data_IF_169307471344
#
_entry.id   IF_169307471344
#
_cell.length_a   1.000
_cell.length_b   1.000
_cell.length_c   1.000
_cell.angle_alpha   90.00
_cell.angle_beta   90.00
_cell.angle_gamma   90.00
#
_symmetry.space_group_name_H-M   'P 1'
#
loop_
_entity.id
_entity.type
_entity.pdbx_description
1 polymer ?
#
# COMPACT_ATOMS: atom_id res chain seq x y z
N UNK A 1 45.41 6.63 15.74
CA UNK A 1 44.42 6.36 14.48
C UNK A 1 42.99 5.57 14.44
N UNK A 2 43.29 4.31 15.49
CA UNK A 2 41.72 4.08 15.99
C UNK A 2 40.44 4.77 15.85
N UNK A 3 40.48 5.93 16.66
CA UNK A 3 39.48 7.01 16.98
C UNK A 3 38.83 7.52 15.64
N UNK A 4 39.33 7.90 15.30
CA UNK A 4 38.76 8.25 13.36
C UNK A 4 37.96 7.54 12.60
N UNK A 5 38.50 6.19 12.78
CA UNK A 5 37.83 5.10 12.12
C UNK A 5 36.33 4.66 12.63
N UNK A 6 36.33 4.76 14.07
CA UNK A 6 34.90 4.64 14.70
C UNK A 6 33.58 5.57 14.05
N UNK A 7 34.05 6.87 14.02
CA UNK A 7 33.37 8.10 13.98
C UNK A 7 32.92 8.05 12.14
N UNK A 8 33.88 7.43 10.66
CA UNK A 8 33.44 7.24 9.72
C UNK A 8 32.83 5.88 9.90
N UNK A 9 33.19 5.01 10.61
CA UNK A 9 31.65 3.51 10.48
C UNK A 9 30.62 4.08 10.76
N UNK A 10 30.19 4.49 11.84
CA UNK A 10 29.35 4.73 12.28
C UNK A 10 28.96 5.55 11.51
N UNK A 11 28.77 7.20 11.11
CA UNK A 11 28.18 7.92 9.94
C UNK A 11 28.37 7.09 8.18
N UNK A 12 28.97 6.08 7.85
CA UNK A 12 28.79 5.29 7.17
C UNK A 12 27.94 4.48 6.82
N UNK A 13 27.72 3.43 8.51
CA UNK A 13 26.39 2.65 8.67
C UNK A 13 25.36 3.64 8.43
N UNK A 14 25.44 4.60 9.08
CA UNK A 14 24.13 5.12 9.01
C UNK A 14 23.62 5.81 7.58
N UNK A 15 24.45 6.22 7.01
CA UNK A 15 24.41 6.65 5.27
C UNK A 15 24.14 4.87 4.73
N UNK A 16 24.51 3.85 4.88
CA UNK A 16 24.22 2.97 4.36
C UNK A 16 22.70 1.80 4.70
N UNK A 17 22.08 2.48 5.86
CA UNK A 17 20.96 1.78 5.19
C UNK A 17 19.48 2.63 4.79
N UNK A 18 19.96 3.52 3.70
CA UNK A 18 19.44 4.01 2.85
C UNK A 18 19.86 3.21 1.65
N UNK A 19 19.47 2.08 1.67
CA UNK A 19 19.52 1.47 0.64
C UNK A 19 18.24 1.24 -0.42
N UNK A 20 18.34 1.73 -1.78
CA UNK A 20 16.88 1.77 -2.55
C UNK A 20 16.41 0.73 -2.53
N UNK A 21 15.38 0.30 -2.57
CA UNK A 21 14.60 -0.61 -2.61
C UNK A 21 14.18 -0.71 -4.54
N UNK A 22 14.66 -1.48 -4.91
CA UNK A 22 13.83 -1.53 -6.90
C UNK A 22 12.60 -1.49 -6.50
N UNK A 23 12.05 -0.25 -7.57
CA UNK A 23 10.96 -0.06 -7.37
C UNK A 23 9.78 0.16 -8.78
N UNK A 24 10.06 -0.83 -9.14
CA UNK A 24 9.15 -1.38 -10.43
C UNK A 24 7.87 -2.08 -9.80
N UNK A 25 7.30 -2.34 -9.11
CA UNK A 25 6.06 -3.27 -8.64
C UNK A 25 4.97 -2.11 -8.28
N UNK A 26 4.02 -2.47 -8.83
CA UNK A 26 2.77 -1.77 -8.44
C UNK A 26 2.07 -2.41 -7.67
N UNK A 27 1.86 -1.99 -6.50
CA UNK A 27 1.37 -2.47 -4.88
C UNK A 27 -0.09 -2.21 -4.80
N UNK A 28 -1.02 -3.18 -4.36
CA UNK A 28 -2.60 -2.83 -4.49
C UNK A 28 -2.77 -2.14 -3.30
N UNK A 29 -3.55 -0.87 -3.60
CA UNK A 29 -3.51 0.24 -2.26
C UNK A 29 -5.09 -0.40 -1.95
N UNK A 30 -6.01 -0.56 -2.90
CA UNK A 30 -7.00 -0.76 -2.94
C UNK A 30 -7.89 -1.73 -4.35
N UNK A 31 -9.33 -1.76 -3.97
CA UNK A 31 -9.66 -2.63 -5.24
C UNK A 31 -9.86 -2.01 -6.55
N UNK A 32 -9.15 -0.95 -6.90
CA UNK A 32 -9.15 -0.46 -8.23
C UNK A 32 -8.01 0.57 -8.19
N UNK A 33 -7.13 0.84 -7.39
CA UNK A 33 -6.11 1.22 -7.22
C UNK A 33 -4.67 0.25 -7.43
N UNK A 34 -3.65 0.73 -7.94
CA UNK A 34 -2.18 0.15 -7.71
C UNK A 34 -1.14 1.53 -7.51
N UNK A 35 -0.24 1.55 -6.78
CA UNK A 35 0.67 3.05 -6.39
C UNK A 35 2.42 1.57 -6.74
N UNK A 36 3.17 2.64 -7.54
CA UNK A 36 4.31 2.59 -7.58
C UNK A 36 5.14 3.07 -6.62
N UNK A 37 6.27 2.87 -6.28
CA UNK A 37 7.39 3.29 -5.06
C UNK A 37 7.69 5.18 -5.88
N UNK A 38 7.44 5.45 -6.86
CA UNK A 38 7.40 6.85 -7.42
C UNK A 38 6.67 7.61 -7.07
N UNK A 39 5.61 7.53 -6.40
CA UNK A 39 4.30 8.08 -5.55
C UNK A 39 3.54 7.99 -7.24
N UNK A 40 3.45 7.59 -8.29
CA UNK A 40 2.52 7.44 -9.34
C UNK A 40 1.75 6.08 -9.04
N UNK A 41 0.71 6.11 -9.76
CA UNK A 41 -0.39 5.34 -9.66
C UNK A 41 -1.35 4.44 -10.53
N UNK A 42 -1.86 4.29 -10.91
CA UNK A 42 -3.16 3.78 -11.70
C UNK A 42 -4.74 3.84 -11.10
N UNK A 43 -5.45 4.83 -11.22
CA UNK A 43 -6.75 4.06 -10.87
C UNK A 43 -8.00 3.83 -11.87
N UNK A 44 -8.75 2.79 -12.00
CA UNK A 44 -9.42 2.10 -12.37
C UNK A 44 -11.24 2.86 -12.15
N UNK A 45 -11.20 3.09 -11.16
CA UNK A 45 -12.35 3.58 -10.37
C UNK A 45 -13.04 4.27 -11.23
N UNK A 46 -13.40 5.26 -12.66
CA UNK A 46 -13.67 6.00 -12.94
C UNK A 46 -14.51 5.38 -14.35
N UNK A 47 -14.25 3.97 -14.31
CA UNK A 47 -14.17 3.02 -15.74
C UNK A 47 -15.85 2.22 -15.29
N UNK A 48 -15.94 2.62 -13.53
CA UNK A 48 -17.41 1.63 -13.37
C UNK A 48 -18.15 2.80 -13.12
N UNK A 49 -18.25 4.10 -12.55
CA UNK A 49 -18.33 5.10 -12.52
C UNK A 49 -20.00 5.95 -13.73
N UNK A 50 -18.89 5.52 -14.61
CA UNK A 50 -19.32 6.06 -15.96
C UNK A 50 -20.78 5.12 -16.58
N UNK A 51 -21.07 4.50 -15.77
CA UNK A 51 -22.42 3.86 -16.28
C UNK A 51 -22.75 2.13 -16.55
N UNK A 52 -22.32 1.28 -15.31
CA UNK A 52 -23.38 0.32 -14.78
C UNK A 52 -23.23 -0.66 -16.20
N UNK A 53 -22.66 -1.55 -17.26
CA UNK A 53 -21.98 -2.05 -18.14
C UNK A 53 -20.98 -2.62 -17.50
N UNK A 54 -20.53 -3.97 -17.92
CA UNK A 54 -19.00 -4.82 -17.71
C UNK A 54 -18.61 -4.55 -19.28
N UNK A 55 -17.42 -4.63 -19.51
CA UNK A 55 -17.01 -3.91 -20.45
C UNK A 55 -17.56 -5.52 -21.24
N UNK A 56 -17.17 -5.26 -22.57
CA UNK A 56 -17.77 -6.65 -23.96
C UNK A 56 -16.78 -6.49 -24.65
N UNK A 57 -16.65 -8.08 -24.79
CA UNK A 57 -15.57 -8.47 -26.34
C UNK A 57 -16.19 -9.62 -26.57
N UNK A 58 -15.90 -9.71 -28.36
CA UNK A 58 -16.00 -10.93 -28.83
C UNK A 58 -15.02 -11.55 -29.16
N UNK A 59 -14.61 -12.80 -28.82
CA UNK A 59 -13.79 -13.73 -30.34
C UNK A 59 -14.27 -14.19 -31.16
N UNK A 60 -13.45 -14.51 -32.43
CA UNK A 60 -13.09 -14.84 -33.36
C UNK A 60 -13.92 -16.52 -33.07
N UNK A 61 -13.71 -16.74 -32.47
CA UNK A 61 -14.18 -18.51 -31.89
C UNK A 61 -16.09 -18.57 -31.74
N UNK A 62 -16.64 -17.11 -31.41
CA UNK A 62 -18.13 -17.09 -30.96
C UNK A 62 -18.19 -16.82 -29.64
N UNK A 63 -16.83 -17.07 -28.49
CA UNK A 63 -16.57 -17.20 -27.36
C UNK A 63 -17.33 -15.31 -27.29
N UNK A 64 -17.52 -14.71 -25.97
CA UNK A 64 -17.30 -13.57 -25.33
C UNK A 64 -16.77 -13.30 -23.94
N UNK A 65 -16.54 -12.04 -23.33
CA UNK A 65 -16.19 -11.42 -22.68
C UNK A 65 -16.44 -10.84 -21.97
N UNK A 66 -16.90 -10.58 -20.84
CA UNK A 66 -17.42 -9.70 -19.58
C UNK A 66 -16.59 -9.36 -18.75
N UNK A 67 -15.67 -8.00 -18.59
CA UNK A 67 -14.95 -7.19 -17.82
C UNK A 67 -15.74 -6.58 -17.18
N UNK A 68 -15.28 -6.36 -15.82
CA UNK A 68 -16.25 -5.62 -14.45
C UNK A 68 -14.92 -5.23 -13.65
N UNK A 69 -14.09 -4.26 -13.89
CA UNK A 69 -12.65 -4.11 -12.87
C UNK A 69 -13.48 -3.84 -11.80
N UNK A 70 -12.38 -4.11 -10.75
CA UNK A 70 -12.98 -3.76 -8.95
C UNK A 70 -14.38 -3.50 -8.12
N UNK A 71 -15.04 -4.14 -9.15
CA UNK A 71 -16.52 -4.82 -8.45
C UNK A 71 -16.82 -6.19 -9.00
N UNK A 72 -17.12 -7.12 -7.95
CA UNK A 72 -18.01 -8.26 -8.46
C UNK A 72 -19.19 -7.91 -8.41
N UNK A 73 -19.92 -8.19 -9.78
CA UNK A 73 -21.17 -7.91 -10.41
C UNK A 73 -21.67 -9.55 -10.58
N UNK A 74 -22.78 -9.69 -10.49
CA UNK A 74 -23.56 -11.08 -10.66
C UNK A 74 -24.91 -10.86 -12.25
N UNK A 75 -24.61 -9.88 -13.09
CA UNK A 75 -25.17 -9.77 -14.15
C UNK A 75 -24.48 -10.02 -15.00
N UNK A 76 -24.95 -10.29 -16.49
CA UNK A 76 -24.46 -10.47 -18.06
C UNK A 76 -25.30 -9.74 -18.97
N UNK A 77 -24.78 -9.46 -19.70
CA UNK A 77 -25.68 -9.08 -21.14
C UNK A 77 -26.71 -10.39 -21.53
N UNK A 78 -25.94 -11.82 -21.73
CA UNK A 78 -26.49 -12.82 -21.67
C UNK A 78 -26.75 -13.61 -20.93
N UNK A 79 -27.09 -13.18 -19.78
CA UNK A 79 -27.87 -14.09 -18.60
C UNK A 79 -29.66 -14.07 -19.03
N UNK A 80 -29.57 -13.58 -20.01
CA UNK A 80 -31.69 -14.60 -20.69
C UNK A 80 -31.53 -14.46 -21.97
N UNK A 81 -30.03 -15.28 -22.35
CA UNK A 81 -30.06 -16.39 -23.48
C UNK A 81 -31.07 -17.56 -22.86
N UNK A 82 -31.76 -18.37 -24.13
CA UNK A 82 -32.95 -19.27 -23.68
C UNK A 82 -31.72 -20.27 -23.66
N UNK A 83 -31.18 -20.33 -24.24
CA UNK A 83 -29.62 -21.68 -24.50
C UNK A 83 -28.78 -21.69 -23.83
N UNK A 84 -28.36 -21.31 -22.06
CA UNK A 84 -27.85 -21.59 -21.53
C UNK A 84 -27.47 -22.17 -20.98
N UNK A 85 -26.55 -23.05 -20.68
CA UNK A 85 -26.68 -24.94 -19.93
C UNK A 85 -26.63 -24.40 -18.58
N UNK A 86 -25.23 -23.73 -18.23
CA UNK A 86 -25.05 -23.42 -17.06
C UNK A 86 -24.48 -21.74 -17.19
N UNK A 87 -24.51 -20.86 -15.30
CA UNK A 87 -23.64 -19.70 -15.98
C UNK A 87 -23.58 -19.45 -14.13
N UNK A 88 -21.86 -19.81 -13.90
CA UNK A 88 -21.23 -19.97 -12.90
C UNK A 88 -21.43 -18.35 -12.41
N UNK A 89 -21.71 -16.95 -13.17
CA UNK A 89 -20.95 -15.42 -13.37
C UNK A 89 -22.56 -15.16 -12.23
N UNK A 90 -23.59 -15.80 -12.06
CA UNK A 90 -24.34 -15.35 -11.06
C UNK A 90 -24.17 -15.13 -9.55
N UNK A 91 -22.64 -16.10 -9.27
CA UNK A 91 -22.05 -16.45 -8.09
C UNK A 91 -21.30 -15.07 -8.14
N UNK A 92 -21.29 -13.91 -8.69
CA UNK A 92 -20.48 -13.04 -8.61
C UNK A 92 -18.86 -13.04 -9.27
N UNK A 93 -19.29 -12.39 -10.66
CA UNK A 93 -17.81 -12.09 -11.00
C UNK A 93 -16.89 -10.76 -11.21
N UNK A 94 -15.41 -10.53 -11.22
CA UNK A 94 -14.70 -9.28 -12.12
C UNK A 94 -14.59 -9.79 -13.54
N UNK A 95 -14.06 -11.02 -13.80
CA UNK A 95 -14.22 -11.15 -15.15
C UNK A 95 -15.33 -13.02 -15.49
N UNK A 96 -15.89 -12.67 -16.45
CA UNK A 96 -17.10 -13.73 -17.29
C UNK A 96 -16.48 -14.27 -18.32
N UNK A 97 -16.68 -15.40 -18.75
CA UNK A 97 -16.39 -15.70 -20.07
C UNK A 97 -18.21 -16.76 -20.72
N UNK A 98 -18.66 -16.56 -21.89
CA UNK A 98 -19.31 -17.35 -22.40
C UNK A 98 -18.75 -17.91 -23.10
N UNK A 99 -18.69 -18.90 -23.07
CA UNK A 99 -18.56 -20.52 -24.18
C UNK A 99 -19.63 -20.74 -25.00
N UNK A 100 -19.45 -20.52 -26.25
CA UNK A 100 -19.71 -20.94 -27.32
C UNK A 100 -20.57 -21.63 -28.12
N UNK A 101 -19.26 -23.03 -27.39
CA UNK A 101 -19.58 -24.58 -27.77
C UNK A 101 -19.87 -25.11 -26.73
N UNK A 102 -20.09 -24.85 -25.66
CA UNK A 102 -20.70 -25.43 -24.55
C UNK A 102 -22.00 -24.88 -24.15
N UNK A 103 -22.56 -23.38 -24.25
CA UNK A 103 -23.57 -22.48 -24.24
C UNK A 103 -23.49 -22.50 -22.89
N UNK A 104 -22.00 -21.91 -22.08
CA UNK A 104 -22.18 -21.85 -20.93
C UNK A 104 -21.56 -20.69 -19.84
N UNK A 105 -21.87 -19.79 -19.41
CA UNK A 105 -21.17 -19.19 -18.33
C UNK A 105 -20.11 -19.56 -17.65
N UNK A 106 -18.28 -19.64 -17.67
CA UNK A 106 -17.68 -19.36 -16.96
C UNK A 106 -16.86 -18.52 -16.08
N UNK A 107 -16.98 -18.61 -15.02
CA UNK A 107 -16.25 -17.43 -14.05
C UNK A 107 -15.11 -17.51 -14.33
N UNK A 108 -14.32 -16.67 -14.49
CA UNK A 108 -12.93 -16.60 -14.98
C UNK A 108 -12.44 -15.80 -13.61
N UNK A 109 -12.47 -15.06 -12.84
CA UNK A 109 -12.22 -14.25 -11.78
C UNK A 109 -12.86 -13.38 -10.49
N UNK A 110 -12.71 -13.41 -9.75
CA UNK A 110 -13.16 -12.82 -8.87
C UNK A 110 -12.38 -11.76 -8.31
N UNK A 111 -13.14 -10.65 -7.03
CA UNK A 111 -12.26 -9.27 -6.63
C UNK A 111 -11.07 -10.05 -5.60
N UNK A 112 -11.19 -10.81 -4.75
CA UNK A 112 -10.26 -11.68 -3.99
C UNK A 112 -9.08 -12.02 -4.68
N UNK A 113 -9.08 -12.40 -6.05
CA UNK A 113 -8.07 -13.76 -7.07
C UNK A 113 -7.52 -12.32 -7.34
N UNK A 114 -7.99 -10.82 -7.78
CA UNK A 114 -6.89 -9.97 -8.11
C UNK A 114 -5.73 -9.91 -7.80
N UNK A 115 -4.95 -9.31 -8.56
CA UNK A 115 -3.41 -9.32 -7.95
C UNK A 115 -3.27 -8.08 -9.38
N UNK A 116 -2.33 -7.58 -9.23
CA UNK A 116 -1.51 -6.03 -9.96
C UNK A 116 0.10 -7.07 -10.58
N UNK A 117 0.50 -7.36 -11.57
CA UNK A 117 1.49 -7.72 -11.34
C UNK A 117 2.44 -6.73 -12.43
N UNK A 118 3.66 -6.55 -12.78
CA UNK A 118 4.14 -5.53 -13.69
C UNK A 118 5.38 -6.50 -14.17
N UNK A 119 5.49 -6.96 -15.05
CA UNK A 119 6.47 -7.92 -15.42
C UNK A 119 6.30 -7.93 -16.82
N UNK A 120 6.92 -6.63 -17.73
CA UNK A 120 7.04 -6.37 -18.87
C UNK A 120 5.62 -5.65 -19.46
N UNK A 121 4.94 -4.68 -18.72
CA UNK A 121 3.70 -4.22 -18.71
C UNK A 121 2.84 -4.11 -17.68
N UNK A 122 1.74 -3.72 -17.17
CA UNK A 122 1.01 -3.44 -16.15
C UNK A 122 -0.34 -4.56 -16.47
N UNK A 123 -0.31 -5.39 -15.45
CA UNK A 123 -1.26 -6.99 -15.70
C UNK A 123 -2.47 -6.90 -14.53
N UNK A 124 -3.52 -7.19 -14.77
CA UNK A 124 -4.21 -7.36 -13.73
C UNK A 124 -4.72 -9.35 -13.76
N UNK A 125 -4.13 -10.26 -13.39
CA UNK A 125 -3.77 -11.53 -13.02
C UNK A 125 -4.95 -12.24 -12.08
N UNK A 126 -5.61 -12.81 -12.61
CA UNK A 126 -6.58 -13.91 -11.87
C UNK A 126 -5.92 -14.82 -11.64
N UNK A 127 -5.61 -15.48 -10.65
CA UNK A 127 -4.94 -17.07 -10.48
C UNK A 127 -6.06 -18.11 -9.41
N UNK A 128 -6.21 -19.00 -10.04
CA UNK A 128 -7.24 -19.76 -9.39
C UNK A 128 -6.29 -20.65 -8.50
N UNK A 129 -6.60 -21.33 -7.93
CA UNK A 129 -6.16 -22.50 -6.84
C UNK A 129 -5.89 -23.83 -7.34
N UNK A 130 -6.51 -23.69 -8.81
CA UNK A 130 -6.61 -25.30 -9.56
C UNK A 130 -6.98 -25.41 -11.05
N UNK A 131 -6.90 -23.89 -11.84
CA UNK A 131 -7.18 -23.63 -12.82
C UNK A 131 -6.24 -22.53 -13.49
N UNK A 132 -6.82 -22.19 -14.55
CA UNK A 132 -6.04 -21.12 -15.76
C UNK A 132 -5.78 -20.08 -15.20
N UNK A 133 -4.98 -19.42 -15.73
CA UNK A 133 -4.43 -18.04 -14.84
C UNK A 133 -5.07 -17.30 -16.33
N UNK A 134 -5.65 -16.09 -15.87
CA UNK A 134 -6.05 -15.32 -16.75
C UNK A 134 -5.35 -13.62 -16.28
N UNK A 135 -4.72 -12.45 -17.51
CA UNK A 135 -4.19 -12.03 -17.35
C UNK A 135 -5.08 -10.57 -18.66
N UNK A 136 -5.34 -9.69 -17.90
CA UNK A 136 -5.72 -8.70 -18.36
C UNK A 136 -4.48 -7.73 -18.30
N UNK A 137 -3.98 -7.04 -19.40
CA UNK A 137 -3.08 -5.93 -19.97
C UNK A 137 -3.52 -4.92 -19.99
N UNK A 138 -3.17 -3.65 -18.58
CA UNK A 138 -3.60 -2.49 -18.77
C UNK A 138 -2.81 -1.59 -19.91
N UNK A 139 -3.51 -0.99 -20.68
CA UNK A 139 -2.65 -0.11 -21.95
C UNK A 139 -3.49 1.22 -21.66
N UNK A 140 -3.00 2.16 -22.00
CA UNK A 140 -2.50 3.29 -21.61
C UNK A 140 -2.98 3.79 -23.05
N UNK A 141 -4.55 4.68 -23.28
CA UNK A 141 -4.97 5.65 -24.22
C UNK A 141 -4.95 6.73 -24.12
N UNK A 142 -4.95 7.78 -25.56
CA UNK A 142 -5.32 8.87 -25.12
C UNK A 142 -6.47 9.32 -25.50
N UNK A 143 -7.66 8.17 -25.37
CA UNK A 143 -8.86 8.08 -26.26
C UNK A 143 -10.34 8.20 -24.81
N UNK A 144 -10.85 8.62 -25.23
CA UNK A 144 -11.78 9.60 -23.77
C UNK A 144 -12.76 8.15 -23.03
N UNK A 145 -12.53 7.44 -24.36
CA UNK A 145 -13.29 5.62 -23.94
C UNK A 145 -12.26 4.39 -23.75
N UNK A 146 -13.04 3.41 -22.87
CA UNK A 146 -12.15 2.27 -22.58
C UNK A 146 -12.93 1.61 -23.63
N UNK A 147 -11.91 0.36 -24.25
CA UNK A 147 -11.86 -0.27 -24.92
C UNK A 147 -11.43 -1.51 -24.65
N UNK A 148 -11.93 -3.17 -24.77
CA UNK A 148 -12.03 -4.28 -24.29
C UNK A 148 -11.53 -4.75 -25.38
N UNK A 149 -10.45 -5.73 -25.62
CA UNK A 149 -10.05 -7.00 -26.55
C UNK A 149 -9.61 -8.02 -26.19
N UNK A 150 -10.05 -9.57 -26.38
CA UNK A 150 -9.04 -10.68 -26.54
C UNK A 150 -7.75 -10.79 -27.19
N UNK A 151 -6.74 -10.93 -27.00
CA UNK A 151 -5.07 -11.10 -27.59
C UNK A 151 -5.36 -12.27 -28.05
N UNK A 152 -4.70 -13.24 -26.81
CA UNK A 152 -4.78 -15.35 -27.07
C UNK A 152 -4.97 -15.38 -26.08
N UNK A 153 -5.66 -16.51 -26.52
CA UNK A 153 -6.37 -17.97 -25.00
C UNK A 153 -5.88 -19.37 -26.09
N UNK A 154 -4.96 -19.71 -24.86
CA UNK A 154 -4.47 -21.05 -24.67
C UNK A 154 -5.23 -21.78 -23.50
N UNK A 155 -4.64 -23.19 -23.29
CA UNK A 155 -5.59 -24.39 -23.01
C UNK A 155 -5.55 -23.78 -21.46
N UNK A 156 -4.73 -23.08 -20.83
CA UNK A 156 -3.90 -22.74 -19.52
C UNK A 156 -4.30 -21.06 -18.95
N UNK A 157 -3.81 -20.42 -20.36
CA UNK A 157 -3.84 -18.69 -20.11
C UNK A 157 -4.68 -18.14 -21.12
N UNK A 158 -5.37 -16.97 -20.67
CA UNK A 158 -6.35 -15.92 -21.34
C UNK A 158 -5.27 -14.67 -21.11
N UNK A 159 -5.17 -14.45 -22.38
CA UNK A 159 -4.73 -12.85 -22.45
C UNK A 159 -5.41 -12.09 -22.78
N UNK A 160 -5.72 -10.82 -22.28
CA UNK A 160 -6.89 -9.79 -22.77
C UNK A 160 -6.40 -8.56 -22.76
N UNK A 161 -6.59 -7.47 -23.22
CA UNK A 161 -6.42 -6.16 -23.92
C UNK A 161 -6.93 -5.79 -22.83
N UNK A 162 -6.78 -4.36 -22.12
CA UNK A 162 -7.82 -3.37 -21.73
C UNK A 162 -7.25 -1.46 -22.48
N UNK A 163 -7.47 -1.27 -23.06
CA UNK A 163 -7.25 -0.15 -23.26
C UNK A 163 -7.92 1.15 -22.91
N UNK A 164 -7.49 1.92 -21.79
CA UNK A 164 -8.05 2.90 -21.18
C UNK A 164 -7.61 3.93 -20.92
N UNK A 165 -8.15 5.38 -21.16
CA UNK A 165 -6.93 6.37 -20.46
C UNK A 165 -6.84 6.64 -19.26
N UNK A 166 -7.54 5.62 -18.00
CA UNK A 166 -7.51 5.39 -16.91
C UNK A 166 -6.90 4.02 -16.52
N UNK A 167 -5.92 3.90 -17.40
CA UNK A 167 -4.72 2.85 -17.28
C UNK A 167 -3.46 3.64 -16.89
N UNK A 168 -3.44 4.98 -17.70
CA UNK A 168 -2.33 5.81 -17.55
C UNK A 168 -1.86 6.28 -16.21
N UNK A 169 -0.59 6.19 -15.81
CA UNK A 169 -0.54 6.51 -14.56
C UNK A 169 -0.14 8.05 -14.33
N UNK A 170 -0.96 7.96 -13.26
CA UNK A 170 -1.48 9.29 -12.26
C UNK A 170 -0.54 9.72 -11.18
N UNK A 171 -0.17 11.05 -10.67
CA UNK A 171 0.40 10.89 -9.54
C UNK A 171 -0.30 10.79 -8.32
N UNK A 172 -0.58 9.96 -7.27
CA UNK A 172 -1.49 9.45 -6.34
C UNK A 172 -0.77 10.04 -5.07
N UNK A 173 -1.32 11.16 -5.02
CA UNK A 173 -0.64 12.37 -3.72
C UNK A 173 -0.83 11.90 -2.04
N UNK A 174 -2.36 10.80 -2.10
CA UNK A 174 -2.74 10.45 -1.04
C UNK A 174 -2.29 9.24 -0.83
N UNK A 175 -1.81 8.37 -0.78
CA UNK A 175 -1.47 7.22 -0.72
C UNK A 175 -0.06 6.75 -0.03
N UNK A 176 0.91 7.00 -0.61
CA UNK A 176 2.46 7.01 -0.15
C UNK A 176 2.47 8.22 0.70
N UNK A 177 2.08 8.35 1.09
CA UNK A 177 2.81 9.50 1.90
C UNK A 177 2.47 9.12 3.81
N UNK A 178 3.60 8.48 4.45
CA UNK A 178 3.43 8.14 5.64
C UNK A 178 2.56 9.02 6.55
N UNK A 179 1.74 8.67 7.35
CA UNK A 179 1.43 9.48 7.95
C UNK A 179 2.60 10.66 8.70
N UNK A 180 1.91 12.06 8.73
CA UNK A 180 3.06 12.77 9.76
C UNK A 180 2.80 12.37 10.84
N UNK A 181 2.62 11.83 11.91
CA UNK A 181 2.97 10.60 12.71
C UNK A 181 3.94 10.05 12.77
N UNK A 182 3.94 8.96 11.55
CA UNK A 182 4.70 8.00 11.09
C UNK A 182 6.45 8.72 11.25
N UNK A 183 6.52 9.57 10.02
CA UNK A 183 7.22 10.56 9.66
C UNK A 183 8.49 11.36 11.37
N UNK A 184 7.09 11.56 11.85
CA UNK A 184 8.11 12.51 13.06
C UNK A 184 8.43 11.19 13.98
N UNK A 185 7.76 10.24 14.46
CA UNK A 185 8.12 8.70 15.25
C UNK A 185 9.43 8.59 14.30
N UNK A 186 9.68 8.20 12.98
CA UNK A 186 10.70 7.93 12.71
C UNK A 186 12.23 8.80 12.70
N UNK A 187 12.03 10.28 12.72
CA UNK A 187 12.51 11.28 12.90
C UNK A 187 13.26 11.00 14.05
N UNK A 188 12.03 11.20 15.29
CA UNK A 188 12.54 11.61 16.57
C UNK A 188 13.08 10.04 17.26
N UNK A 189 12.89 8.72 16.52
CA UNK A 189 13.90 7.46 16.80
C UNK A 189 15.49 7.92 16.26
N UNK A 190 15.35 8.28 14.89
CA UNK A 190 16.98 8.73 13.94
C UNK A 190 17.43 9.79 15.08
N UNK A 191 16.56 10.77 15.79
CA UNK A 191 17.27 11.94 16.38
C UNK A 191 18.12 11.20 17.87
N UNK A 192 17.10 10.26 18.33
CA UNK A 192 17.31 9.53 19.81
C UNK A 192 18.51 8.96 19.75
N UNK A 193 18.63 8.09 19.19
CA UNK A 193 19.94 6.86 18.46
C UNK A 193 20.77 7.65 18.53
N UNK A 194 20.97 8.38 16.84
CA UNK A 194 21.98 9.53 16.64
C UNK A 194 22.47 10.15 18.11
N UNK A 195 21.62 10.96 18.94
CA UNK A 195 22.19 11.99 20.07
C UNK A 195 22.95 11.11 20.85
N UNK A 196 22.40 9.70 21.18
CA UNK A 196 22.66 9.01 22.40
C UNK A 196 24.14 8.32 22.15
N UNK A 197 24.60 7.74 20.25
CA UNK A 197 25.76 7.41 19.75
C UNK A 197 26.33 8.18 19.93
N UNK A 198 26.45 9.55 19.47
CA UNK A 198 27.38 10.50 19.15
C UNK A 198 27.52 11.04 20.49
N UNK A 199 26.79 11.86 21.68
CA UNK A 199 26.60 11.87 22.74
C UNK A 199 27.63 10.78 24.34
N UNK A 200 27.17 9.33 23.69
CA UNK A 200 28.00 8.48 24.95
C UNK A 200 29.30 8.45 24.25
N UNK A 201 29.65 8.69 22.58
CA UNK A 201 31.12 8.61 22.16
C UNK A 201 31.91 9.70 22.50
N UNK A 202 31.26 11.14 22.57
CA UNK A 202 31.86 11.86 22.96
C UNK A 202 32.13 11.69 24.86
N UNK A 203 31.45 11.31 25.77
CA UNK A 203 31.36 11.23 27.04
C UNK A 203 32.43 10.20 27.22
N UNK A 204 32.25 9.09 26.50
CA UNK A 204 33.45 8.00 26.75
C UNK A 204 34.90 8.36 26.45
N UNK A 205 34.75 8.80 25.03
CA UNK A 205 36.37 8.50 25.04
C UNK A 205 37.14 10.45 24.67
N UNK A 206 36.07 11.39 25.11
CA UNK A 206 36.55 12.61 25.46
C UNK A 206 36.96 13.59 26.53
N UNK A 207 35.71 13.01 27.34
CA UNK A 207 35.45 13.05 29.14
C UNK A 207 35.92 12.15 29.80
N UNK A 208 36.05 10.96 29.29
CA UNK A 208 36.89 9.13 29.78
C UNK A 208 35.75 8.99 31.03
N UNK A 209 34.26 9.52 30.93
CA UNK A 209 32.70 9.16 31.44
C UNK A 209 33.05 7.47 31.33
N UNK A 210 32.59 6.75 32.52
CA UNK A 210 32.25 5.16 32.51
C UNK A 210 31.17 4.91 33.37
N UNK A 211 30.63 3.29 32.74
CA UNK A 211 29.08 3.16 32.97
C UNK A 211 27.94 4.00 32.62
N UNK A 212 27.44 4.01 33.92
CA UNK A 212 26.32 4.63 33.94
C UNK A 212 26.02 6.34 32.81
N UNK A 213 27.61 7.71 33.43
CA UNK A 213 27.86 8.37 32.97
C UNK A 213 27.90 8.21 31.40
N UNK A 214 28.16 7.68 30.63
CA UNK A 214 28.31 7.75 29.48
C UNK A 214 26.81 8.69 28.66
N UNK A 215 25.67 8.45 29.64
CA UNK A 215 24.67 9.10 28.90
C UNK A 215 24.05 10.54 28.96
N UNK A 216 24.38 11.37 27.78
CA UNK A 216 24.39 12.41 27.55
C UNK A 216 23.14 12.86 28.70
N UNK A 217 23.09 13.88 29.26
CA UNK A 217 21.90 14.74 29.94
C UNK A 217 21.61 13.51 30.92
N UNK A 218 21.95 12.85 31.38
CA UNK A 218 21.00 11.71 32.66
C UNK A 218 20.46 12.46 33.68
N UNK A 219 20.69 13.58 34.06
CA UNK A 219 19.83 13.91 35.02
C UNK A 219 18.24 14.25 34.58
N UNK A 220 18.49 14.53 33.02
CA UNK A 220 16.81 14.29 32.45
C UNK A 220 16.41 13.68 32.57
N UNK A 221 17.21 12.30 31.80
CA UNK A 221 16.14 11.71 31.15
C UNK A 221 16.10 10.78 32.41
N UNK A 222 16.31 10.73 33.92
CA UNK A 222 15.75 10.48 35.21
C UNK A 222 14.74 11.06 35.40
N UNK A 223 14.37 11.90 35.19
CA UNK A 223 13.24 12.54 35.54
C UNK A 223 11.97 12.98 34.56
N UNK A 224 11.97 12.38 33.39
CA UNK A 224 11.46 12.62 32.09
C UNK A 224 10.18 11.13 32.64
N UNK A 225 10.09 9.84 33.54
CA UNK A 225 9.32 9.40 33.09
C UNK A 225 7.79 10.11 34.47
N UNK A 226 8.46 10.57 35.60
CA UNK A 226 7.87 11.53 35.94
C UNK A 226 7.27 12.71 35.55
N UNK A 227 7.92 13.16 34.91
CA UNK A 227 7.26 14.45 34.10
C UNK A 227 6.03 14.17 33.49
N UNK A 228 6.55 12.99 32.76
CA UNK A 228 5.31 12.14 31.74
C UNK A 228 4.13 11.77 32.35
N UNK A 229 3.99 11.09 33.53
CA UNK A 229 2.60 10.85 34.46
C UNK A 229 2.18 11.80 35.03
N UNK A 230 2.95 13.26 35.30
CA UNK A 230 2.28 14.23 35.44
C UNK A 230 1.49 14.99 35.00
N UNK A 231 1.75 15.15 33.41
CA UNK A 231 1.71 15.44 31.97
C UNK A 231 -0.10 14.29 32.30
N UNK A 232 0.33 12.70 31.91
CA UNK A 232 -1.12 12.02 31.77
C UNK A 232 -2.13 12.62 32.69
N UNK A 233 -1.74 12.47 34.20
CA UNK A 233 -2.55 12.92 35.04
C UNK A 233 -3.50 14.14 34.59
N UNK A 234 -3.03 15.65 34.13
CA UNK A 234 -3.16 16.18 34.20
C UNK A 234 -4.10 16.31 32.99
N UNK A 235 -3.95 15.89 31.63
CA UNK A 235 -5.34 15.61 30.63
C UNK A 235 -5.89 14.44 31.42
N UNK A 236 -5.95 13.52 32.13
CA UNK A 236 -7.06 12.95 32.33
C UNK A 236 -8.48 13.42 33.39
N UNK A 237 -7.34 14.49 34.02
CA UNK A 237 -8.25 15.36 34.68
C UNK A 237 -8.67 16.63 34.27
N UNK A 238 -8.71 16.54 32.70
CA UNK A 238 -9.56 17.68 31.81
C UNK A 238 -9.02 18.54 32.11
N UNK A 239 -7.47 19.12 31.49
CA UNK A 239 -7.09 19.88 31.54
C UNK A 239 -7.03 20.79 32.90
N UNK A 240 -7.77 20.27 34.27
CA UNK A 240 -7.58 20.87 35.26
C UNK A 240 -5.88 20.45 36.55
N UNK A 241 -5.56 21.80 36.94
CA UNK A 241 -4.46 20.96 38.05
C UNK A 241 -5.33 20.47 39.03
N UNK A 242 -5.18 19.64 39.15
CA UNK A 242 -5.54 18.91 40.98
C UNK A 242 -4.97 19.53 42.14
N UNK A 243 -6.05 20.13 42.96
CA UNK A 243 -5.13 20.93 43.92
C UNK A 243 -4.30 19.64 44.79
N UNK A 244 -2.97 19.79 44.55
CA UNK A 244 -2.04 19.14 45.17
C UNK A 244 -2.05 19.62 46.63
N UNK A 245 -1.98 19.43 47.92
CA UNK A 245 -1.78 19.74 49.10
C UNK A 245 -0.16 20.38 49.08
N UNK A 246 0.11 21.22 49.55
CA UNK A 246 1.48 22.47 49.10
C UNK A 246 2.36 21.26 49.51
N UNK A 247 3.14 21.45 48.02
CA UNK A 247 4.63 20.63 48.71
C UNK A 247 5.67 21.54 50.04
N UNK A 248 6.06 20.85 51.04
CA UNK A 248 6.42 21.56 52.48
C UNK A 248 7.94 22.56 52.14
N UNK A 249 8.27 22.54 50.72
CA UNK A 249 9.22 23.43 50.32
C UNK A 249 8.88 24.47 49.44
N UNK A 250 7.63 24.23 49.51
CA UNK A 250 6.96 26.10 48.20
C UNK A 250 7.25 27.01 49.79
N UNK A 251 7.48 27.59 48.74
CA UNK A 251 7.86 29.49 49.72
C UNK A 251 6.34 29.90 49.65
N UNK A 252 5.75 29.38 49.26
CA UNK A 252 4.12 29.90 49.51
C UNK A 252 3.42 29.28 50.62
N UNK A 253 4.16 28.85 51.48
CA UNK A 253 3.79 28.06 52.94
C UNK A 253 4.10 28.95 54.18
N UNK A 254 4.66 30.06 54.13
CA UNK A 254 3.98 31.30 54.97
C UNK A 254 3.20 32.39 54.96
#
# INVERSE_FOLDING_TARGET
MGKRFAVVAVLVWWAGLLTFTKASECNRVGDCSCEFYDGRGINLRPIIDLGGQPLHANDSSGDAYYFSPCQDINYTADDNKPDITSNECLKGYTLCKYDAVHHQLVRLGELKETQFTSDEGLFLSYIKPNHSITHVKLVCTSDKKSYFFPDSTTNVTTHLLLFSPYACPIVIEDFSKPSTGTVLLIMLFVGFVSYFLIGATVNALYLGARGIEMVPHLDFWRGLPGLVRDGAQFLQNGCRVANRAPDPDSYDAI
#
